data_IF_793287061387
#
_entry.id   IF_793287061387
#
_cell.length_a   1.000
_cell.length_b   1.000
_cell.length_c   1.000
_cell.angle_alpha   90.00
_cell.angle_beta   90.00
_cell.angle_gamma   90.00
#
_symmetry.space_group_name_H-M   'P 1'
#
loop_
_entity.id
_entity.type
_entity.pdbx_description
1 polymer ?
#
# COMPACT_ATOMS: atom_id res chain seq x y z
N UNK A 1 11.28 -8.05 21.67
CA UNK A 1 12.02 -6.94 20.76
C UNK A 1 10.82 -6.28 20.17
N UNK A 2 11.58 -5.08 20.49
CA UNK A 2 10.61 -3.92 19.86
C UNK A 2 9.92 -4.06 18.93
N UNK A 3 8.97 -4.27 18.25
CA UNK A 3 8.27 -4.18 16.65
C UNK A 3 8.62 -3.34 15.97
N UNK A 4 8.98 -3.01 14.71
CA UNK A 4 9.57 -2.15 13.51
C UNK A 4 8.26 -1.78 12.38
N UNK A 5 8.09 -1.40 11.98
CA UNK A 5 7.22 -1.49 10.10
C UNK A 5 8.11 -1.35 9.94
N UNK A 6 8.44 -2.28 8.76
CA UNK A 6 9.12 -2.50 7.68
C UNK A 6 8.55 -2.76 6.10
N UNK A 7 8.98 -2.08 5.48
CA UNK A 7 7.87 -1.61 3.85
C UNK A 7 8.91 -3.02 3.19
N UNK A 8 7.69 -3.99 2.38
CA UNK A 8 8.11 -5.15 1.74
C UNK A 8 8.27 -4.50 0.34
N UNK A 9 8.89 -4.91 -0.43
CA UNK A 9 8.74 -4.88 -2.40
C UNK A 9 9.22 -5.89 -3.03
N UNK A 10 8.57 -6.33 -3.75
CA UNK A 10 8.76 -7.27 -4.73
C UNK A 10 8.54 -7.12 -6.12
N UNK A 11 9.36 -7.61 -6.70
CA UNK A 11 9.23 -8.21 -8.21
C UNK A 11 9.21 -9.35 -8.59
N UNK A 12 7.56 -9.45 -9.31
CA UNK A 12 7.24 -11.14 -9.90
C UNK A 12 6.52 -11.02 -11.27
N UNK A 13 6.78 -12.35 -11.89
CA UNK A 13 6.44 -12.43 -12.71
C UNK A 13 4.97 -12.02 -13.16
N UNK A 14 4.30 -11.97 -14.37
CA UNK A 14 2.84 -11.12 -14.38
C UNK A 14 2.28 -12.43 -14.56
N UNK A 15 1.71 -12.97 -13.21
CA UNK A 15 1.31 -14.59 -12.64
C UNK A 15 1.00 -14.37 -11.77
N UNK A 16 -0.54 -14.48 -11.67
CA UNK A 16 -1.68 -14.67 -10.35
C UNK A 16 -1.26 -15.37 -9.57
N UNK A 17 -0.58 -16.68 -9.83
CA UNK A 17 -0.16 -17.51 -8.93
C UNK A 17 1.59 -17.32 -8.33
N UNK A 18 2.02 -16.42 -9.11
CA UNK A 18 3.39 -16.37 -8.35
C UNK A 18 2.44 -15.09 -6.93
N UNK A 19 1.73 -13.97 -7.28
CA UNK A 19 1.12 -13.25 -6.31
C UNK A 19 0.78 -14.48 -5.27
N UNK A 20 0.04 -15.25 -5.28
CA UNK A 20 -0.81 -15.67 -4.24
C UNK A 20 0.32 -16.79 -3.63
N UNK A 21 1.54 -17.41 -4.87
CA UNK A 21 2.58 -17.88 -3.50
C UNK A 21 3.24 -16.88 -2.68
N UNK A 22 3.28 -15.68 -2.84
CA UNK A 22 3.84 -14.81 -1.93
C UNK A 22 3.36 -14.59 -0.72
N UNK A 23 1.68 -14.26 -1.13
CA UNK A 23 0.61 -13.96 -0.05
C UNK A 23 0.71 -15.28 0.30
N UNK A 24 0.38 -16.54 0.12
CA UNK A 24 0.70 -17.72 0.89
C UNK A 24 1.81 -17.87 1.79
N UNK A 25 3.03 -17.15 1.61
CA UNK A 25 4.55 -17.40 2.73
C UNK A 25 3.85 -16.41 3.75
N UNK A 26 3.45 -15.37 3.56
CA UNK A 26 3.08 -14.30 4.73
C UNK A 26 2.11 -15.03 5.17
N UNK A 27 0.91 -14.87 4.56
CA UNK A 27 -0.66 -15.91 5.32
C UNK A 27 0.12 -17.22 6.74
N UNK A 28 1.12 -17.52 6.46
CA UNK A 28 1.71 -18.83 7.05
C UNK A 28 2.57 -18.37 8.52
N UNK A 29 2.84 -16.99 8.32
CA UNK A 29 3.61 -16.42 9.16
C UNK A 29 2.86 -16.11 10.22
N UNK A 30 1.29 -15.61 10.37
CA UNK A 30 0.08 -14.56 10.32
C UNK A 30 1.07 -13.39 10.72
N UNK A 31 1.19 -12.68 10.09
CA UNK A 31 2.00 -11.57 10.33
C UNK A 31 0.91 -10.68 9.71
N UNK A 32 0.80 -9.24 10.63
CA UNK A 32 -0.04 -8.28 10.17
C UNK A 32 0.52 -7.34 9.12
N UNK A 33 -0.80 -7.45 8.07
CA UNK A 33 -0.39 -6.56 6.62
C UNK A 33 -0.77 -5.41 6.91
N UNK A 34 -0.99 -4.27 6.14
CA UNK A 34 -1.07 -3.20 6.27
C UNK A 34 -0.60 -2.34 4.49
N UNK A 35 -1.66 -2.11 4.37
CA UNK A 35 -1.55 -1.28 2.77
C UNK A 35 -0.57 -2.18 1.43
N UNK A 36 -1.23 -3.41 1.47
CA UNK A 36 -1.19 -3.96 0.01
C UNK A 36 -1.53 -3.10 -0.92
N UNK A 37 -0.28 -3.21 -2.40
CA UNK A 37 -0.67 -3.02 -3.42
C UNK A 37 0.10 -3.86 -4.41
N UNK A 38 -0.48 -3.81 -5.61
CA UNK A 38 -0.03 -4.89 -7.01
C UNK A 38 0.28 -3.64 -7.89
N UNK A 39 0.31 -3.87 -8.82
CA UNK A 39 0.80 -2.76 -9.93
C UNK A 39 1.65 -3.36 -11.43
N UNK A 40 1.52 -2.50 -12.01
CA UNK A 40 2.63 -3.08 -12.95
C UNK A 40 4.19 -2.60 -12.50
N UNK A 41 5.11 -3.20 -12.90
CA UNK A 41 6.81 -2.94 -12.50
C UNK A 41 7.32 -2.31 -13.60
N UNK A 42 7.25 -3.19 -14.94
CA UNK A 42 8.15 -3.21 -16.12
C UNK A 42 7.21 -4.44 -16.96
N UNK A 43 7.61 -4.26 -18.36
CA UNK A 43 6.66 -5.29 -19.43
C UNK A 43 6.80 -6.52 -18.65
N UNK A 44 5.79 -7.56 -18.43
CA UNK A 44 5.86 -9.10 -18.18
C UNK A 44 5.96 -8.85 -16.34
N UNK A 45 5.97 -7.99 -15.69
CA UNK A 45 6.53 -8.39 -14.34
C UNK A 45 5.39 -7.05 -13.67
N UNK A 46 4.95 -7.76 -12.24
CA UNK A 46 4.00 -6.98 -11.46
C UNK A 46 5.21 -6.44 -10.30
N UNK A 47 5.38 -5.56 -9.59
CA UNK A 47 5.54 -4.54 -8.34
C UNK A 47 4.08 -5.25 -6.98
N UNK A 48 4.43 -6.30 -6.55
CA UNK A 48 3.72 -6.04 -4.82
C UNK A 48 4.54 -5.33 -3.82
N UNK A 49 3.68 -4.58 -3.23
CA UNK A 49 4.76 -3.87 -2.00
C UNK A 49 3.32 -4.08 -0.54
N UNK A 50 4.04 -3.79 0.43
CA UNK A 50 3.19 -4.02 1.85
C UNK A 50 4.15 -3.89 2.59
N UNK A 51 3.67 -3.38 3.76
CA UNK A 51 3.95 -3.15 5.27
C UNK A 51 3.70 -4.34 6.11
N UNK A 52 4.95 -4.64 6.84
CA UNK A 52 4.47 -5.52 7.97
C UNK A 52 5.18 -5.25 9.51
N UNK A 53 4.77 -5.27 10.28
CA UNK A 53 4.81 -4.75 11.60
C UNK A 53 5.58 -5.95 12.79
N UNK A 54 6.75 -5.95 12.53
CA UNK A 54 7.34 -7.24 13.10
C UNK A 54 9.03 -7.12 13.55
N UNK A 55 9.67 -7.52 14.19
CA UNK A 55 10.93 -7.68 14.30
C UNK A 55 12.11 -8.05 12.97
N UNK A 56 13.06 -7.21 12.95
CA UNK A 56 14.05 -7.43 11.61
C UNK A 56 14.61 -8.62 11.60
N UNK A 57 14.58 -9.50 12.58
CA UNK A 57 14.89 -11.36 12.04
C UNK A 57 13.67 -12.18 11.81
N UNK A 58 12.21 -11.75 12.44
CA UNK A 58 11.12 -12.18 11.28
C UNK A 58 11.38 -11.31 9.68
N UNK A 59 11.23 -10.27 9.69
CA UNK A 59 11.48 -9.93 8.51
C UNK A 59 12.31 -10.44 7.31
N UNK A 60 13.43 -10.47 7.41
CA UNK A 60 14.07 -10.97 7.01
C UNK A 60 13.86 -12.47 6.82
N UNK A 61 13.90 -13.34 7.67
CA UNK A 61 13.55 -14.85 7.53
C UNK A 61 12.10 -14.71 6.38
N UNK A 62 10.58 -13.89 6.49
CA UNK A 62 10.49 -13.81 5.24
C UNK A 62 10.66 -13.68 3.98
N UNK A 63 11.96 -12.19 4.21
CA UNK A 63 12.31 -12.28 2.97
C UNK A 63 12.78 -13.34 2.56
N UNK A 64 13.45 -14.05 2.86
CA UNK A 64 14.19 -15.11 2.68
C UNK A 64 13.59 -16.47 1.91
N UNK A 65 12.16 -16.19 2.12
CA UNK A 65 11.08 -17.03 1.82
C UNK A 65 10.44 -16.95 0.66
N UNK A 66 10.07 -15.67 0.70
CA UNK A 66 9.27 -15.08 -0.80
C UNK A 66 10.72 -14.76 -1.81
N UNK A 67 11.59 -14.71 -1.72
CA UNK A 67 13.07 -14.56 -2.38
C UNK A 67 12.74 -16.11 -2.87
N UNK A 68 12.83 -17.50 -2.32
CA UNK A 68 12.86 -18.57 -2.64
C UNK A 68 11.23 -18.84 -3.67
N UNK A 69 10.79 -18.46 -3.73
CA UNK A 69 9.23 -18.26 -4.66
C UNK A 69 9.78 -18.63 -5.74
N UNK A 70 9.02 -19.30 -6.91
CA UNK A 70 9.21 -19.82 -8.38
C UNK A 70 8.27 -18.90 -8.92
N UNK A 71 8.92 -17.48 -9.47
CA UNK A 71 8.46 -16.00 -10.42
C UNK A 71 8.16 -15.00 -9.54
N UNK A 72 9.76 -14.87 -8.18
CA UNK A 72 9.88 -13.80 -7.98
C UNK A 72 11.39 -13.66 -8.07
N UNK A 73 11.36 -11.90 -9.61
CA UNK A 73 12.67 -11.86 -9.71
C UNK A 73 13.50 -11.14 -8.57
N UNK A 74 12.87 -10.43 -7.72
CA UNK A 74 13.66 -9.64 -6.80
C UNK A 74 12.73 -8.98 -5.39
N UNK A 75 13.18 -9.11 -4.40
CA UNK A 75 12.90 -8.50 -3.36
C UNK A 75 13.64 -8.06 -2.31
N UNK A 76 12.51 -6.60 -1.77
CA UNK A 76 13.54 -5.93 -0.80
C UNK A 76 12.37 -5.74 0.41
N UNK A 77 13.16 -5.62 1.67
CA UNK A 77 12.87 -5.30 2.89
C UNK A 77 13.94 -3.81 3.22
N UNK A 78 12.85 -2.80 3.09
CA UNK A 78 12.99 -1.46 3.77
C UNK A 78 13.17 -1.20 4.85
N UNK A 79 13.62 -0.43 5.75
CA UNK A 79 13.20 0.60 7.09
C UNK A 79 12.09 1.34 6.05
N UNK A 80 10.91 1.80 6.77
CA UNK A 80 9.51 2.43 6.85
C UNK A 80 10.46 3.91 6.48
N UNK A 81 11.25 4.74 7.19
CA UNK A 81 11.35 5.80 6.86
C UNK A 81 12.41 5.71 5.87
N UNK A 82 12.60 5.18 4.99
CA UNK A 82 13.78 4.63 3.88
C UNK A 82 12.85 4.68 2.81
N UNK A 83 11.24 4.38 3.06
CA UNK A 83 10.70 4.19 1.87
C UNK A 83 9.55 5.53 1.48
N UNK A 84 8.88 5.68 0.43
CA UNK A 84 8.29 6.79 0.05
C UNK A 84 6.74 5.90 -0.16
N UNK A 85 5.72 6.11 0.79
CA UNK A 85 4.86 6.00 0.19
C UNK A 85 3.72 6.80 -0.15
N UNK A 86 2.54 6.72 -0.67
CA UNK A 86 1.77 7.24 -1.50
C UNK A 86 0.50 6.59 -1.59
N UNK A 87 -0.61 7.13 -0.79
CA UNK A 87 -2.17 6.56 -0.57
C UNK A 87 -2.53 6.98 -1.12
N UNK A 88 -3.71 6.51 -1.91
CA UNK A 88 -5.05 7.06 -2.34
C UNK A 88 -6.42 7.11 -1.45
N UNK A 89 -6.88 7.94 -1.22
CA UNK A 89 -8.31 7.26 -0.29
C UNK A 89 -9.75 7.34 -1.44
N UNK A 90 -10.53 7.16 -1.77
CA UNK A 90 -11.51 7.35 -2.09
C UNK A 90 -12.99 7.12 -0.71
N UNK A 91 -13.89 8.41 -0.76
CA UNK A 91 -14.58 8.37 0.60
C UNK A 91 -16.13 8.79 0.00
N UNK A 92 -17.35 7.98 -0.07
CA UNK A 92 -18.26 8.16 0.06
C UNK A 92 -18.90 8.35 1.47
N UNK A 93 -19.22 9.86 1.46
CA UNK A 93 -19.42 10.89 2.50
C UNK A 93 -21.05 11.46 2.66
N UNK A 94 -21.46 11.11 4.06
CA UNK A 94 -23.27 11.54 3.63
C UNK A 94 -23.10 13.03 4.00
N UNK A 95 -23.31 13.73 3.19
CA UNK A 95 -24.42 15.18 3.14
C UNK A 95 -25.38 15.83 2.66
N UNK A 96 -26.21 15.63 3.23
CA UNK A 96 -27.86 16.63 2.78
C UNK A 96 -27.08 17.99 2.65
N UNK A 97 -28.09 18.53 2.17
CA UNK A 97 -27.92 20.33 1.94
C UNK A 97 -27.20 21.34 2.85
N UNK A 98 -27.70 20.95 4.45
CA UNK A 98 -27.26 21.21 5.15
C UNK A 98 -25.62 21.20 5.57
N UNK A 99 -25.05 19.88 5.74
CA UNK A 99 -24.01 19.61 5.53
C UNK A 99 -23.14 19.88 4.57
N UNK A 100 -23.43 19.84 3.32
CA UNK A 100 -22.28 19.73 2.19
C UNK A 100 -21.33 20.91 2.11
N UNK A 101 -21.56 21.52 2.85
CA UNK A 101 -20.86 23.24 2.80
C UNK A 101 -19.26 22.78 3.37
N UNK A 102 -20.17 22.10 5.08
CA UNK A 102 -18.76 21.47 5.71
C UNK A 102 -17.99 20.68 5.36
N UNK A 103 -18.36 19.33 4.71
CA UNK A 103 -17.87 18.82 3.74
C UNK A 103 -16.67 19.13 3.20
N UNK A 104 -17.35 20.07 2.07
CA UNK A 104 -16.60 20.53 1.18
C UNK A 104 -15.03 21.51 1.99
N UNK A 105 -16.00 22.16 2.76
CA UNK A 105 -14.24 22.47 3.88
C UNK A 105 -13.36 21.79 4.60
N UNK A 106 -13.88 20.90 5.23
CA UNK A 106 -12.63 19.57 5.48
C UNK A 106 -11.85 19.01 4.38
N UNK A 107 -12.51 18.87 3.60
CA UNK A 107 -12.00 18.05 1.98
C UNK A 107 -10.89 19.04 1.81
N UNK A 108 -11.18 20.16 1.68
CA UNK A 108 -10.21 21.40 1.04
C UNK A 108 -9.42 21.61 2.33
N UNK A 109 -9.50 21.44 3.66
CA UNK A 109 -8.45 21.41 4.51
C UNK A 109 -7.19 20.69 4.67
N UNK A 110 -8.06 19.34 3.93
CA UNK A 110 -7.07 17.82 4.27
C UNK A 110 -6.18 17.90 2.41
N UNK A 111 -6.61 18.93 1.81
CA UNK A 111 -5.86 18.91 0.31
C UNK A 111 -6.94 17.89 -0.33
N UNK A 112 -7.91 17.34 -0.39
CA UNK A 112 -8.81 16.64 -0.97
C UNK A 112 -9.69 17.07 -2.31
N UNK A 113 -10.08 16.50 -2.60
CA UNK A 113 -11.42 17.11 -3.76
C UNK A 113 -12.22 16.54 -3.93
N UNK A 114 -13.75 17.05 -4.08
CA UNK A 114 -15.06 16.49 -4.56
C UNK A 114 -14.58 16.05 -5.62
N UNK A 115 -15.39 14.75 -6.17
CA UNK A 115 -15.09 14.06 -7.64
C UNK A 115 -16.43 13.52 -8.28
N UNK A 116 -17.42 13.58 -7.41
CA UNK A 116 -18.61 13.24 -7.24
C UNK A 116 -19.75 13.87 -6.51
N UNK A 117 -21.07 13.87 -6.73
CA UNK A 117 -21.92 14.40 -6.08
C UNK A 117 -23.32 13.43 -6.32
N UNK A 118 -23.73 13.33 -4.84
CA UNK A 118 -25.07 12.76 -5.23
C UNK A 118 -26.19 13.61 -4.39
N UNK A 119 -27.07 13.36 -4.50
CA UNK A 119 -28.08 14.19 -3.71
C UNK A 119 -28.04 14.33 -2.21
N UNK A 120 -27.74 13.16 -1.51
CA UNK A 120 -27.28 12.97 -0.11
C UNK A 120 -25.96 12.66 0.52
N UNK A 121 -25.13 12.34 -0.68
CA UNK A 121 -23.75 12.18 -0.66
C UNK A 121 -22.34 12.80 -1.51
N UNK A 122 -21.23 13.14 -0.78
CA UNK A 122 -20.61 13.45 -1.66
C UNK A 122 -19.37 12.07 -1.99
N UNK A 123 -18.53 12.15 -3.03
CA UNK A 123 -17.52 11.09 -3.29
C UNK A 123 -16.23 12.28 -3.03
N UNK A 124 -15.87 11.61 -2.34
CA UNK A 124 -14.22 12.91 -1.46
C UNK A 124 -12.72 11.64 -2.42
N UNK A 125 -11.86 12.35 -3.09
CA UNK A 125 -10.54 11.32 -3.24
C UNK A 125 -9.69 12.53 -2.37
N UNK A 126 -8.78 11.90 -1.68
CA UNK A 126 -7.29 12.28 -1.23
C UNK A 126 -6.23 11.52 -1.92
N UNK A 127 -5.56 11.98 -1.88
CA UNK A 127 -4.25 11.27 -2.55
C UNK A 127 -2.91 12.11 -1.48
N UNK A 128 -2.27 11.30 -0.93
CA UNK A 128 -0.94 11.93 -0.30
C UNK A 128 -0.23 11.08 0.50
N UNK A 129 0.74 11.29 1.82
CA UNK A 129 1.38 10.55 2.81
C UNK A 129 0.24 9.76 3.29
N UNK A 130 0.22 8.43 3.72
CA UNK A 130 -0.48 7.68 4.88
C UNK A 130 -1.65 8.45 5.75
N UNK A 131 -0.40 9.14 6.85
CA UNK A 131 -0.94 9.61 8.03
C UNK A 131 -1.92 11.15 7.52
N UNK A 132 -1.48 11.23 6.45
CA UNK A 132 -2.35 12.79 6.05
C UNK A 132 -3.94 11.97 5.14
N UNK A 133 -3.76 11.07 5.01
CA UNK A 133 -5.18 10.12 4.71
C UNK A 133 -5.58 9.51 5.38
N UNK A 134 -4.62 9.32 6.75
CA UNK A 134 -5.89 8.80 7.57
C UNK A 134 -6.09 9.97 8.69
N UNK A 135 -5.65 11.04 9.28
CA UNK A 135 -6.47 12.55 9.27
C UNK A 135 -7.48 13.09 8.37
N UNK A 136 -7.45 12.69 6.95
CA UNK A 136 -8.62 12.70 6.25
C UNK A 136 -9.57 12.17 6.40
N UNK A 137 -9.51 10.96 6.45
CA UNK A 137 -10.90 9.84 6.58
C UNK A 137 -11.39 10.10 7.77
N UNK A 138 -10.40 10.05 9.36
CA UNK A 138 -10.86 10.92 10.52
C UNK A 138 -11.82 12.09 10.75
N UNK A 139 -11.51 13.27 9.78
CA UNK A 139 -12.00 14.04 10.06
C UNK A 139 -12.85 14.34 8.94
N UNK A 140 -13.79 13.34 8.34
CA UNK A 140 -15.05 13.07 7.69
C UNK A 140 -15.82 11.77 8.52
N UNK A 141 -15.28 11.06 9.59
CA UNK A 141 -15.97 10.19 10.10
C UNK A 141 -17.46 10.86 11.08
N UNK A 142 -17.22 11.95 11.39
CA UNK A 142 -17.84 12.88 11.80
C UNK A 142 -19.23 13.11 10.83
N UNK A 143 -19.24 13.27 9.68
CA UNK A 143 -20.29 13.08 8.93
C UNK A 143 -20.43 11.87 8.57
N UNK A 144 -20.47 10.72 8.45
CA UNK A 144 -20.51 9.49 7.97
C UNK A 144 -20.24 8.91 6.84
N UNK A 145 -19.24 8.23 6.91
CA UNK A 145 -18.40 7.52 6.23
C UNK A 145 -19.01 5.93 5.68
N UNK A 146 -20.13 6.19 4.29
CA UNK A 146 -20.48 5.61 3.90
C UNK A 146 -20.02 4.37 3.79
N UNK A 147 -18.93 4.65 2.49
CA UNK A 147 -18.30 3.88 1.70
C UNK A 147 -16.86 4.35 1.89
N UNK A 148 -15.49 3.24 2.00
CA UNK A 148 -13.92 3.74 2.03
C UNK A 148 -13.22 2.56 0.99
N UNK A 149 -12.53 3.10 0.26
CA UNK A 149 -11.42 2.62 -0.62
C UNK A 149 -10.14 3.16 -0.22
N UNK A 150 -9.04 2.35 0.21
CA UNK A 150 -8.07 2.82 0.01
C UNK A 150 -6.62 2.41 -0.70
N UNK A 151 -5.90 2.69 -1.22
CA UNK A 151 -5.04 2.05 -1.90
C UNK A 151 -3.26 2.78 -1.69
N UNK A 152 -2.48 2.05 -1.32
CA UNK A 152 -1.21 2.47 -1.04
C UNK A 152 -0.12 2.09 -2.08
N UNK A 153 0.88 3.14 -2.41
CA UNK A 153 1.90 2.11 -2.94
C UNK A 153 3.32 2.59 -2.35
N UNK A 154 4.28 2.01 -2.73
CA UNK A 154 5.37 2.16 -1.95
C UNK A 154 6.79 2.20 -2.77
N UNK A 155 7.69 2.80 -2.71
CA UNK A 155 9.38 2.93 -3.46
C UNK A 155 10.07 3.20 -2.56
N UNK A 156 11.55 2.60 -2.95
CA UNK A 156 12.85 2.79 -1.64
C UNK A 156 13.02 4.51 -2.19
N UNK A 157 13.39 5.11 -1.75
CA UNK A 157 13.64 6.82 -1.10
C UNK A 157 15.21 7.35 -2.21
N UNK A 158 15.95 6.28 -2.61
CA UNK A 158 16.97 5.90 -3.42
C UNK A 158 17.03 4.45 -4.05
N UNK A 159 17.58 4.47 -5.21
CA UNK A 159 17.88 3.29 -5.99
C UNK A 159 19.01 2.90 -5.29
N UNK A 160 18.27 1.16 -4.79
CA UNK A 160 18.69 0.56 -3.80
C UNK A 160 20.03 0.36 -3.59
N UNK A 161 20.38 1.11 -3.06
CA UNK A 161 22.03 1.07 -2.37
C UNK A 161 22.17 0.77 -0.85
N UNK A 162 20.65 0.89 -0.07
CA UNK A 162 20.13 0.80 1.07
C UNK A 162 19.19 -0.34 1.33
N UNK A 163 18.83 -0.95 0.25
CA UNK A 163 17.77 -2.10 0.32
C UNK A 163 18.80 -3.34 0.23
N UNK A 164 18.66 -4.33 1.21
CA UNK A 164 19.08 -5.73 0.95
C UNK A 164 18.35 -6.34 -0.30
N UNK A 165 18.91 -6.02 -1.67
CA UNK A 165 18.27 -6.69 -2.87
C UNK A 165 18.50 -8.01 -2.87
N UNK A 166 17.76 -8.91 -3.10
CA UNK A 166 18.42 -10.43 -3.96
C UNK A 166 17.68 -10.56 -5.28
N UNK A 167 18.45 -10.92 -6.25
CA UNK A 167 18.16 -10.57 -7.58
C UNK A 167 18.08 -12.24 -7.77
N UNK A 168 17.26 -13.14 -8.25
CA UNK A 168 17.44 -14.28 -8.94
C UNK A 168 17.91 -14.05 -10.74
N UNK A 169 18.61 -14.48 -11.09
CA UNK A 169 18.74 -14.48 -12.59
C UNK A 169 17.80 -14.84 -13.42
N UNK A 170 17.12 -14.24 -14.29
CA UNK A 170 15.79 -14.75 -15.06
C UNK A 170 16.53 -16.00 -15.62
N UNK A 171 15.73 -17.34 -15.88
CA UNK A 171 16.08 -18.21 -16.47
C UNK A 171 15.27 -17.97 -17.97
N UNK A 172 15.93 -17.29 -19.17
CA UNK A 172 15.67 -16.91 -20.17
C UNK A 172 15.14 -18.72 -20.66
N UNK A 173 13.54 -18.59 -20.53
CA UNK A 173 12.82 -19.76 -21.50
C UNK A 173 13.30 -19.74 -23.09
N UNK A 174 14.04 -20.60 -23.23
CA UNK A 174 14.45 -21.03 -24.39
C UNK A 174 13.15 -22.02 -25.01
#
# INVERSE_FOLDING_TARGET
MPSSTHAVTAVLDDDVLVVNRVIGVLRRRNLALSGIGIGPAQPGALRLSFFVDTDEATAERVLRQIEKAHGVREVAVIPADAAVAREVVLARVRAGAPERAAVRATVADHHGRIVDEGPDALLVEGAGEPTAMTNLVEALERFGVLELARSRVLLPRRAAGAARTHTQPSEAVL
#
